data_IF_781115683796
#
_entry.id   IF_781115683796
#
_cell.length_a   1.000
_cell.length_b   1.000
_cell.length_c   1.000
_cell.angle_alpha   90.00
_cell.angle_beta   90.00
_cell.angle_gamma   90.00
#
_symmetry.space_group_name_H-M   'P 1'
#
loop_
_entity.id
_entity.type
_entity.pdbx_description
1 polymer ?
#
# COMPACT_ATOMS: atom_id res chain seq x y z
N UNK A 1 -15.33 13.89 -11.92
CA UNK A 1 -13.87 14.47 -11.26
C UNK A 1 -14.38 14.88 -9.67
N UNK A 2 -13.65 14.49 -8.75
CA UNK A 2 -13.38 15.22 -7.49
C UNK A 2 -12.87 16.64 -7.72
N UNK A 3 -14.53 17.69 -7.39
CA UNK A 3 -13.65 18.91 -7.32
C UNK A 3 -13.43 19.07 -5.56
N UNK A 4 -11.77 18.79 -5.49
CA UNK A 4 -11.57 19.16 -3.70
C UNK A 4 -11.21 20.73 -3.86
N UNK A 5 -12.02 21.44 -3.22
CA UNK A 5 -12.62 23.07 -3.22
C UNK A 5 -11.13 23.99 -3.18
N UNK A 6 -9.87 23.11 -2.70
CA UNK A 6 -8.41 23.83 -2.21
C UNK A 6 -7.88 23.74 -3.98
N UNK A 7 -8.10 23.41 -4.72
CA UNK A 7 -7.84 23.44 -6.08
C UNK A 7 -8.73 23.79 -7.37
N UNK A 8 -9.60 24.52 -7.24
CA UNK A 8 -10.60 24.73 -8.32
C UNK A 8 -9.57 24.92 -10.08
N UNK A 9 -8.71 24.64 -10.49
CA UNK A 9 -8.54 24.54 -11.30
C UNK A 9 -7.71 23.51 -11.89
N UNK A 10 -7.51 22.40 -11.25
CA UNK A 10 -6.93 20.89 -11.56
C UNK A 10 -8.23 19.90 -11.04
N UNK A 11 -8.82 19.41 -12.41
CA UNK A 11 -9.39 18.15 -12.10
C UNK A 11 -7.92 17.22 -11.99
N UNK A 12 -7.96 16.74 -10.84
CA UNK A 12 -6.59 15.51 -10.50
C UNK A 12 -6.88 14.32 -11.65
N UNK A 13 -5.99 14.41 -12.65
CA UNK A 13 -6.19 13.28 -13.59
C UNK A 13 -5.81 12.28 -12.57
N UNK A 14 -6.20 10.96 -13.55
CA UNK A 14 -6.61 9.31 -12.85
C UNK A 14 -4.60 9.51 -12.14
N UNK A 15 -3.83 9.65 -12.29
CA UNK A 15 -2.65 9.65 -12.14
C UNK A 15 -2.04 10.40 -10.77
N UNK A 16 -2.22 11.53 -10.92
CA UNK A 16 -2.68 12.06 -9.75
C UNK A 16 -3.15 11.84 -8.25
N UNK A 17 -4.09 11.44 -8.47
CA UNK A 17 -5.21 10.35 -7.64
C UNK A 17 -4.72 9.64 -6.77
N UNK A 18 -4.02 8.56 -7.95
CA UNK A 18 -3.15 7.49 -7.14
C UNK A 18 -1.78 7.44 -6.76
N UNK A 19 -1.10 8.91 -7.44
CA UNK A 19 -0.29 9.30 -6.56
C UNK A 19 -0.45 9.85 -5.37
N UNK A 20 -1.22 10.40 -5.00
CA UNK A 20 -1.57 10.99 -3.59
C UNK A 20 -2.32 9.88 -2.92
N UNK A 21 -3.16 8.69 -3.43
CA UNK A 21 -3.31 7.67 -2.74
C UNK A 21 -2.14 7.24 -2.17
N UNK A 22 -1.07 6.41 -3.20
CA UNK A 22 0.22 6.12 -2.30
C UNK A 22 0.70 7.08 -1.36
N UNK A 23 1.17 8.77 -1.60
CA UNK A 23 1.34 9.07 -0.51
C UNK A 23 0.77 8.63 0.92
N UNK A 24 -0.21 8.73 0.79
CA UNK A 24 -1.41 8.74 2.07
C UNK A 24 -1.12 7.33 2.52
N UNK A 25 -0.78 6.29 2.19
CA UNK A 25 -0.78 5.24 2.29
C UNK A 25 0.45 4.92 2.89
N UNK A 26 1.46 5.20 2.48
CA UNK A 26 2.91 5.71 2.67
C UNK A 26 2.71 6.20 3.89
N UNK A 27 2.46 7.51 4.19
CA UNK A 27 2.31 8.37 5.36
C UNK A 27 1.83 8.05 6.48
N UNK A 28 0.47 7.26 6.20
CA UNK A 28 -0.09 6.73 7.26
C UNK A 28 0.44 5.63 7.92
N UNK A 29 0.72 4.53 6.78
CA UNK A 29 1.34 3.40 7.18
C UNK A 29 3.10 3.90 7.93
N UNK A 30 3.67 4.05 7.41
CA UNK A 30 4.52 4.85 8.45
C UNK A 30 4.75 4.94 10.03
N UNK A 31 3.30 5.93 10.64
CA UNK A 31 2.92 6.30 11.24
C UNK A 31 2.41 5.11 12.13
N UNK A 32 1.51 4.23 11.47
CA UNK A 32 0.53 3.33 12.09
C UNK A 32 1.73 1.79 12.41
N UNK A 33 2.96 1.39 11.58
CA UNK A 33 2.97 0.31 11.43
C UNK A 33 4.55 0.75 12.34
N UNK A 34 5.36 0.57 13.54
CA UNK A 34 6.45 0.29 13.60
C UNK A 34 7.24 -1.10 12.88
N UNK A 35 8.48 -0.60 13.02
CA UNK A 35 9.65 -1.52 12.53
C UNK A 35 9.45 -2.49 13.35
N UNK A 36 9.34 -2.80 14.23
CA UNK A 36 9.43 -3.49 15.35
C UNK A 36 8.45 -3.40 16.78
N UNK A 37 7.94 -4.73 16.86
CA UNK A 37 6.76 -4.82 17.48
C UNK A 37 7.04 -3.94 19.00
N UNK A 38 6.68 -3.78 20.28
CA UNK A 38 7.12 -3.23 21.18
C UNK A 38 6.90 -4.74 22.03
N UNK A 39 8.18 -4.39 23.04
CA UNK A 39 8.37 -5.12 24.15
C UNK A 39 8.54 -4.34 25.40
N UNK A 40 7.74 -4.27 26.32
CA UNK A 40 7.69 -3.54 27.39
C UNK A 40 8.83 -3.50 28.47
N UNK A 41 9.44 -4.77 28.09
CA UNK A 41 10.50 -5.15 29.56
C UNK A 41 12.57 -4.58 29.03
N UNK A 42 12.40 -3.82 27.92
CA UNK A 42 13.68 -3.87 27.44
C UNK A 42 13.50 -2.37 27.65
N UNK A 43 14.75 -1.59 28.63
CA UNK A 43 15.41 -0.25 28.76
C UNK A 43 15.12 0.29 27.48
N UNK A 44 15.05 1.75 27.34
CA UNK A 44 15.26 2.66 26.07
C UNK A 44 17.28 2.33 26.46
N UNK A 45 17.97 2.02 25.28
CA UNK A 45 19.13 2.05 24.99
C UNK A 45 19.82 2.86 25.24
N UNK A 46 21.02 3.75 25.72
CA UNK A 46 21.32 4.73 24.94
C UNK A 46 21.89 4.82 23.44
N UNK A 47 22.18 3.38 22.59
CA UNK A 47 21.98 3.18 21.50
C UNK A 47 21.13 3.92 20.57
N UNK A 48 19.50 3.25 21.02
CA UNK A 48 18.27 4.51 20.46
C UNK A 48 18.19 5.54 20.40
N UNK A 49 18.93 5.90 21.54
CA UNK A 49 19.00 7.98 21.35
C UNK A 49 19.93 8.30 19.77
N UNK A 50 21.06 7.76 20.05
CA UNK A 50 22.06 8.17 18.96
C UNK A 50 21.09 7.41 17.72
N UNK A 51 20.27 6.44 17.11
CA UNK A 51 19.84 6.25 15.94
C UNK A 51 18.66 7.57 15.62
N UNK A 52 18.01 7.66 16.73
CA UNK A 52 16.90 8.46 16.74
C UNK A 52 17.61 9.94 16.40
N UNK A 53 18.70 10.45 16.97
CA UNK A 53 19.41 11.98 16.56
C UNK A 53 19.51 11.95 15.22
N UNK A 54 20.61 10.46 14.52
CA UNK A 54 20.71 10.05 12.93
C UNK A 54 19.66 10.39 12.41
N UNK A 55 18.24 9.94 12.75
CA UNK A 55 17.00 9.88 11.95
C UNK A 55 16.82 11.77 11.70
N UNK A 56 17.10 12.09 13.14
CA UNK A 56 16.33 14.01 13.02
C UNK A 56 17.68 14.31 12.00
N UNK A 57 18.50 14.39 11.84
CA UNK A 57 19.50 14.85 10.92
C UNK A 57 19.36 14.68 9.29
N UNK A 58 18.29 13.21 8.79
CA UNK A 58 17.75 13.24 7.90
C UNK A 58 16.63 13.90 7.45
N UNK A 59 16.15 15.11 8.09
CA UNK A 59 15.17 15.98 7.67
C UNK A 59 15.55 16.82 7.22
N UNK A 60 17.06 17.48 7.21
CA UNK A 60 17.69 17.71 6.51
C UNK A 60 17.49 18.01 4.74
N UNK A 61 18.09 16.55 3.84
CA UNK A 61 17.89 16.02 3.13
C UNK A 61 16.34 16.01 2.77
N UNK A 62 15.59 15.57 3.48
CA UNK A 62 14.25 15.85 2.90
C UNK A 62 13.45 17.02 2.93
N UNK A 63 13.57 18.08 3.45
CA UNK A 63 13.62 19.17 3.16
C UNK A 63 14.18 20.32 1.90
N UNK A 64 15.08 20.00 1.94
CA UNK A 64 16.40 20.04 0.39
C UNK A 64 15.45 19.40 -0.89
N UNK A 65 14.97 18.06 -0.54
CA UNK A 65 14.74 17.16 -1.74
C UNK A 65 12.93 18.11 -1.84
N UNK A 66 12.07 18.15 -0.60
CA UNK A 66 10.95 18.67 -0.66
C UNK A 66 10.94 20.24 -1.25
N UNK A 67 11.41 20.87 -0.91
CA UNK A 67 11.93 22.47 -1.35
C UNK A 67 11.93 22.44 -3.00
N UNK A 68 12.88 21.67 -3.65
CA UNK A 68 13.43 21.60 -4.54
C UNK A 68 11.94 21.07 -5.59
N UNK A 69 11.30 19.94 -4.74
CA UNK A 69 10.26 19.50 -5.40
C UNK A 69 9.35 20.99 -5.82
N UNK A 70 8.76 21.56 -4.68
CA UNK A 70 8.27 22.76 -4.36
C UNK A 70 8.59 23.80 -5.70
N UNK A 71 10.01 23.96 -5.90
CA UNK A 71 10.22 24.84 -6.61
C UNK A 71 9.67 24.56 -8.54
N UNK A 72 9.93 23.25 -8.70
CA UNK A 72 9.02 22.40 -9.53
C UNK A 72 8.08 22.99 -9.71
N UNK A 73 6.80 22.65 -8.77
CA UNK A 73 5.39 23.55 -8.96
C UNK A 73 5.35 24.70 -8.99
N UNK A 74 6.23 25.52 -8.61
CA UNK A 74 5.90 26.92 -8.87
C UNK A 74 6.23 27.24 -10.10
N UNK A 75 7.30 26.34 -10.78
CA UNK A 75 8.39 26.81 -11.99
C UNK A 75 7.16 26.72 -13.25
N UNK A 76 6.48 24.83 -13.01
CA UNK A 76 5.37 24.64 -14.03
C UNK A 76 3.98 25.73 -13.96
N UNK A 77 3.84 26.42 -12.76
CA UNK A 77 2.85 27.43 -12.70
C UNK A 77 3.10 28.60 -13.35
N UNK A 78 4.33 28.64 -14.17
CA UNK A 78 4.86 30.36 -14.26
C UNK A 78 4.87 29.89 -15.96
N UNK A 79 4.27 30.87 -16.80
CA UNK A 79 4.73 30.47 -17.78
C UNK A 79 6.30 31.03 -18.82
N UNK A 80 7.12 30.57 -17.68
CA UNK A 80 8.66 30.91 -17.54
C UNK A 80 9.08 29.86 -18.61
N UNK A 81 10.13 29.63 -19.50
CA UNK A 81 10.88 29.13 -20.08
C UNK A 81 11.72 28.16 -19.34
N UNK A 82 11.64 26.71 -19.40
CA UNK A 82 11.96 25.37 -18.32
C UNK A 82 13.60 25.88 -18.43
N UNK A 83 14.53 26.54 -19.34
CA UNK A 83 15.83 27.10 -18.84
C UNK A 83 16.15 27.95 -17.83
N UNK A 84 14.99 28.88 -17.30
CA UNK A 84 14.64 29.51 -16.05
C UNK A 84 14.53 28.86 -14.70
N UNK A 85 13.99 27.43 -15.18
CA UNK A 85 14.01 26.60 -13.16
C UNK A 85 15.10 26.98 -12.62
N UNK A 86 16.08 27.37 -13.32
CA UNK A 86 17.08 27.37 -12.50
C UNK A 86 17.44 28.89 -12.07
N UNK A 87 16.86 29.71 -12.41
CA UNK A 87 17.48 30.61 -11.91
C UNK A 87 16.34 31.74 -10.95
N UNK A 88 15.38 31.06 -11.13
CA UNK A 88 13.85 31.36 -10.16
C UNK A 88 14.15 30.98 -8.99
N UNK A 89 14.26 29.47 -8.94
CA UNK A 89 13.90 29.04 -7.22
C UNK A 89 14.93 28.93 -6.48
N UNK A 90 16.26 29.21 -6.79
CA UNK A 90 17.27 29.63 -5.93
C UNK A 90 17.63 31.23 -5.77
N UNK A 91 17.49 32.09 -6.45
CA UNK A 91 17.43 33.90 -6.51
C UNK A 91 16.17 33.99 -5.84
N UNK A 92 15.58 33.58 -5.49
CA UNK A 92 14.49 34.34 -5.04
C UNK A 92 14.54 33.77 -2.80
N UNK A 93 15.61 32.30 -2.66
CA UNK A 93 16.26 31.92 -1.51
C UNK A 93 17.10 32.56 -0.95
N UNK A 94 18.12 33.14 -1.95
CA UNK A 94 19.86 32.86 -1.19
C UNK A 94 20.19 34.39 -2.13
N UNK A 95 19.40 35.25 -2.31
CA UNK A 95 20.60 36.73 -2.87
C UNK A 95 21.36 36.03 -4.06
N UNK A 96 22.47 36.67 -3.97
CA UNK A 96 23.95 36.43 -4.72
C UNK A 96 24.24 35.33 -4.81
N UNK A 97 23.98 34.56 -5.74
CA UNK A 97 24.42 32.67 -5.54
C UNK A 97 25.79 32.70 -5.60
N UNK A 98 26.87 32.30 -5.24
CA UNK A 98 28.13 32.63 -6.04
C UNK A 98 28.38 31.79 -7.02
N UNK A 99 29.17 31.89 -7.90
CA UNK A 99 29.71 31.48 -9.23
C UNK A 99 30.14 29.87 -9.54
N UNK A 100 30.68 29.13 -8.29
CA UNK A 100 30.37 27.24 -7.58
C UNK A 100 29.07 27.01 -7.88
N UNK A 101 28.55 27.53 -7.51
CA UNK A 101 26.77 26.95 -7.88
C UNK A 101 26.26 27.10 -9.17
N UNK A 102 26.83 27.79 -10.31
CA UNK A 102 26.26 28.07 -11.69
C UNK A 102 26.11 26.51 -12.12
N UNK A 103 26.55 25.98 -12.22
CA UNK A 103 26.94 24.46 -12.67
C UNK A 103 25.32 23.37 -12.03
N UNK A 104 24.99 24.27 -11.10
CA UNK A 104 23.01 23.84 -10.57
C UNK A 104 22.16 24.20 -11.46
N UNK A 105 22.91 24.96 -12.18
CA UNK A 105 21.72 25.84 -13.03
C UNK A 105 21.49 25.21 -14.08
N UNK A 106 21.03 24.01 -13.98
CA UNK A 106 20.72 22.97 -15.67
C UNK A 106 19.16 21.99 -14.59
N UNK A 107 18.81 22.16 -15.55
CA UNK A 107 17.76 20.95 -15.02
C UNK A 107 18.37 19.60 -14.18
N UNK A 108 19.12 19.20 -14.71
CA UNK A 108 19.78 17.89 -14.41
C UNK A 108 20.45 17.51 -12.97
N UNK A 109 21.13 18.88 -12.90
CA UNK A 109 22.10 19.12 -11.79
C UNK A 109 21.11 19.26 -10.72
N UNK A 110 19.74 19.88 -10.72
CA UNK A 110 18.61 20.23 -9.71
C UNK A 110 18.08 18.84 -9.19
N UNK A 111 17.56 18.54 -10.62
CA UNK A 111 16.70 16.65 -10.46
C UNK A 111 18.14 15.71 -9.86
N UNK A 112 19.23 15.76 -9.83
CA UNK A 112 20.68 15.09 -9.40
C UNK A 112 20.83 15.20 -7.86
N UNK A 113 21.31 16.67 -7.53
CA UNK A 113 21.87 17.11 -6.24
C UNK A 113 20.64 18.13 -5.64
N UNK A 114 19.59 18.62 -6.18
CA UNK A 114 18.35 19.08 -5.30
C UNK A 114 17.59 18.50 -4.64
N UNK A 115 17.18 17.48 -5.87
CA UNK A 115 16.38 16.39 -5.57
C UNK A 115 16.45 15.12 -4.72
N UNK A 116 17.54 14.03 -5.88
CA UNK A 116 17.62 12.98 -6.34
C UNK A 116 19.00 12.32 -4.81
N UNK A 117 19.92 12.86 -4.60
CA UNK A 117 20.92 12.45 -3.57
C UNK A 117 19.83 13.02 -2.59
N UNK A 118 19.28 13.87 -2.04
CA UNK A 118 19.20 13.99 -0.69
C UNK A 118 17.82 12.97 -0.66
N UNK A 119 17.17 13.35 -1.59
CA UNK A 119 15.96 12.07 -1.33
C UNK A 119 16.46 10.34 -1.02
N UNK A 120 17.41 10.13 -1.65
CA UNK A 120 17.81 8.55 -1.65
C UNK A 120 18.49 8.52 -0.26
N UNK A 121 19.47 9.55 -0.06
CA UNK A 121 20.14 9.54 1.50
C UNK A 121 19.39 9.67 2.61
N UNK A 122 17.86 10.22 2.60
CA UNK A 122 16.81 10.68 3.48
C UNK A 122 16.03 8.86 3.66
N UNK A 123 16.26 8.25 2.14
CA UNK A 123 15.15 6.88 2.56
C UNK A 123 15.97 5.85 2.39
N UNK A 124 16.95 5.77 2.52
CA UNK A 124 17.69 4.58 3.08
C UNK A 124 18.43 4.95 3.96
N UNK A 125 18.73 6.00 4.50
CA UNK A 125 19.15 6.41 5.81
C UNK A 125 18.31 6.17 6.60
N UNK A 126 16.72 6.70 6.55
CA UNK A 126 15.36 6.16 7.26
C UNK A 126 15.05 5.21 7.91
N UNK A 127 15.38 3.94 6.65
CA UNK A 127 15.44 2.40 6.64
C UNK A 127 16.33 2.55 7.32
N UNK A 128 17.51 2.33 7.37
CA UNK A 128 18.34 1.18 7.94
C UNK A 128 18.32 2.27 9.56
N UNK A 129 18.27 3.68 9.52
CA UNK A 129 18.33 4.15 11.11
C UNK A 129 16.88 3.44 11.89
N UNK A 130 15.69 3.25 11.15
CA UNK A 130 14.34 2.87 11.89
C UNK A 130 14.63 1.48 12.31
N UNK A 131 15.57 0.44 11.89
CA UNK A 131 15.62 -0.92 12.04
C UNK A 131 16.48 -0.68 13.63
N UNK A 132 17.14 0.12 13.70
CA UNK A 132 17.84 0.11 15.39
C UNK A 132 17.45 1.15 16.05
N UNK A 133 16.29 2.17 16.00
CA UNK A 133 15.45 2.76 16.60
C UNK A 133 14.58 2.28 16.95
N UNK A 134 14.32 2.37 18.47
CA UNK A 134 13.35 1.74 19.57
C UNK A 134 12.11 2.56 19.55
N UNK A 135 11.28 2.28 18.98
CA UNK A 135 9.20 3.30 19.58
C UNK A 135 9.91 2.99 20.87
N UNK A 136 9.17 3.79 21.70
CA UNK A 136 8.28 3.89 23.05
C UNK A 136 6.32 3.64 22.63
N UNK A 137 5.83 3.23 23.51
CA UNK A 137 4.33 2.86 23.53
C UNK A 137 3.58 3.66 22.25
N UNK A 138 3.83 5.10 23.05
CA UNK A 138 3.22 6.17 22.90
C UNK A 138 4.07 7.26 22.05
N UNK A 139 5.01 6.96 21.52
CA UNK A 139 6.10 7.96 21.20
C UNK A 139 5.97 7.29 19.40
N UNK A 140 6.18 8.47 18.51
CA UNK A 140 6.55 8.03 16.77
C UNK A 140 8.25 7.93 17.05
N UNK A 141 8.51 7.15 15.95
CA UNK A 141 9.90 6.87 15.76
C UNK A 141 10.25 8.11 15.22
N UNK A 142 11.28 9.25 14.76
CA UNK A 142 12.05 9.44 14.47
C UNK A 142 11.77 8.97 12.66
N UNK A 143 12.66 8.04 12.66
CA UNK A 143 12.84 7.54 11.16
C UNK A 143 11.39 7.15 10.30
N UNK A 144 10.27 6.60 11.34
CA UNK A 144 8.79 6.74 10.50
C UNK A 144 8.31 8.02 9.71
N UNK A 145 8.45 9.14 10.55
CA UNK A 145 7.98 10.64 10.19
C UNK A 145 9.04 10.86 9.11
N UNK A 146 10.87 10.67 9.15
CA UNK A 146 11.21 10.92 7.94
C UNK A 146 10.88 10.11 6.79
N UNK A 147 9.74 8.92 6.89
CA UNK A 147 10.08 8.23 5.88
C UNK A 147 8.85 8.44 5.30
N UNK A 148 7.70 8.86 6.22
CA UNK A 148 6.44 9.72 5.77
C UNK A 148 6.65 10.53 4.88
N UNK A 149 7.52 11.38 5.50
CA UNK A 149 8.12 12.83 4.69
C UNK A 149 8.52 12.65 3.09
N UNK A 150 9.60 11.41 3.27
CA UNK A 150 10.03 10.92 1.91
C UNK A 150 8.70 10.52 0.61
N UNK A 151 7.99 9.39 1.22
CA UNK A 151 6.93 9.76 0.64
C UNK A 151 5.68 10.30 -0.23
N UNK A 152 5.33 11.79 1.02
CA UNK A 152 5.16 12.68 0.35
C UNK A 152 5.66 13.68 -0.90
N UNK A 153 7.12 13.63 -0.47
CA UNK A 153 8.09 14.42 -1.45
C UNK A 153 8.50 13.51 -2.80
N UNK A 154 8.01 12.21 -2.44
CA UNK A 154 7.95 11.53 -4.39
C UNK A 154 6.78 11.74 -4.94
N UNK A 155 5.45 12.07 -3.78
CA UNK A 155 4.30 12.50 -4.35
C UNK A 155 4.31 14.26 -5.22
N UNK A 156 4.78 14.71 -4.32
CA UNK A 156 5.09 16.02 -4.75
C UNK A 156 5.70 16.61 -5.80
N UNK A 157 6.84 15.54 -6.08
CA UNK A 157 7.87 15.52 -6.99
C UNK A 157 7.30 15.27 -8.41
N UNK A 158 6.47 13.87 -8.32
CA UNK A 158 5.79 13.27 -9.61
C UNK A 158 4.70 13.78 -10.36
N UNK A 159 3.70 14.02 -9.32
CA UNK A 159 2.85 15.10 -9.65
C UNK A 159 2.59 15.73 -10.85
N UNK A 160 3.81 16.85 -10.21
CA UNK A 160 3.45 18.07 -11.17
C UNK A 160 4.23 17.55 -13.03
N UNK A 161 5.77 16.64 -12.32
CA UNK A 161 6.37 16.51 -13.30
C UNK A 161 5.42 15.22 -14.54
N UNK A 162 4.69 14.45 -13.87
CA UNK A 162 3.84 13.80 -14.83
C UNK A 162 2.21 14.79 -15.51
N UNK A 163 2.21 16.10 -15.16
CA UNK A 163 1.30 16.80 -16.16
C UNK A 163 2.05 17.20 -17.14
N UNK A 164 3.45 16.99 -17.53
CA UNK A 164 4.58 17.52 -18.78
C UNK A 164 4.95 15.93 -19.49
N UNK A 165 5.29 16.45 -20.90
CA UNK A 165 5.66 15.95 -21.57
C UNK A 165 6.57 14.73 -20.89
N UNK A 166 7.49 14.87 -19.98
CA UNK A 166 8.25 13.98 -18.99
C UNK A 166 7.36 12.77 -18.83
N UNK A 167 6.22 12.46 -18.80
CA UNK A 167 5.17 11.28 -18.94
C UNK A 167 5.36 10.56 -19.97
N UNK A 168 5.58 10.77 -21.25
CA UNK A 168 5.45 10.57 -22.38
C UNK A 168 7.31 10.05 -22.63
N UNK A 169 8.25 9.74 -21.66
CA UNK A 169 9.44 9.47 -21.89
C UNK A 169 9.43 8.57 -20.38
N UNK A 170 8.33 7.95 -19.88
CA UNK A 170 8.72 7.54 -19.13
C UNK A 170 8.78 5.62 -19.69
N UNK A 171 9.63 5.18 -19.19
CA UNK A 171 9.69 3.65 -19.51
C UNK A 171 11.13 3.62 -20.90
N UNK A 172 11.36 4.63 -21.43
CA UNK A 172 11.96 4.72 -22.36
C UNK A 172 13.67 5.33 -21.49
N UNK A 173 14.52 5.34 -22.03
CA UNK A 173 16.19 5.56 -22.15
C UNK A 173 16.36 7.16 -21.63
N UNK A 174 15.54 7.77 -22.30
CA UNK A 174 15.53 9.59 -21.82
C UNK A 174 14.25 9.88 -20.82
N UNK A 175 14.08 9.06 -19.76
CA UNK A 175 13.01 8.91 -18.49
C UNK A 175 14.44 10.45 -17.57
N UNK A 176 13.54 11.37 -17.30
CA UNK A 176 14.31 12.52 -16.07
C UNK A 176 14.80 11.75 -14.97
N UNK A 177 15.99 11.94 -14.90
CA UNK A 177 16.74 11.38 -13.61
C UNK A 177 15.56 11.77 -12.46
N UNK A 178 15.13 12.72 -12.14
CA UNK A 178 14.74 13.01 -10.78
C UNK A 178 13.29 11.98 -11.50
N UNK A 179 12.93 11.19 -11.99
CA UNK A 179 11.75 10.67 -11.77
C UNK A 179 12.26 9.50 -11.89
N UNK A 180 13.63 8.82 -11.85
CA UNK A 180 13.97 7.45 -11.81
C UNK A 180 14.37 7.50 -10.13
N UNK A 181 15.00 8.45 -9.41
CA UNK A 181 15.14 8.82 -8.09
C UNK A 181 14.07 8.73 -6.81
N UNK A 182 12.75 9.78 -7.69
CA UNK A 182 11.47 9.42 -6.85
C UNK A 182 10.86 7.74 -7.15
N UNK A 183 11.19 7.48 -8.29
CA UNK A 183 10.93 5.90 -8.28
C UNK A 183 11.44 5.12 -7.65
N UNK A 184 12.88 5.08 -7.57
CA UNK A 184 13.74 4.07 -6.25
C UNK A 184 13.22 4.49 -5.29
N UNK A 185 13.33 5.65 -4.68
CA UNK A 185 12.74 6.20 -3.45
C UNK A 185 11.90 5.29 -3.18
N UNK A 186 10.38 5.82 -3.82
CA UNK A 186 9.18 5.29 -3.27
C UNK A 186 8.78 3.71 -3.83
N UNK A 187 9.72 2.99 -4.86
CA UNK A 187 9.47 1.58 -4.49
C UNK A 187 10.36 0.97 -3.25
N UNK A 188 11.76 1.44 -2.84
CA UNK A 188 12.06 1.29 -1.38
C UNK A 188 11.02 1.47 -0.45
N UNK A 189 10.73 2.79 -0.40
CA UNK A 189 9.45 2.59 0.98
C UNK A 189 8.40 1.67 0.86
N UNK A 190 7.48 1.25 -0.41
CA UNK A 190 6.70 0.27 -0.53
C UNK A 190 7.56 -1.07 -0.17
N UNK A 191 8.51 -1.01 -0.08
CA UNK A 191 8.94 -2.59 0.57
C UNK A 191 9.26 -2.36 1.73
N UNK A 192 10.19 -1.44 2.17
CA UNK A 192 10.09 -1.10 3.68
C UNK A 192 8.11 -1.31 4.47
N UNK A 193 7.84 -0.71 3.67
CA UNK A 193 6.50 -0.53 4.66
C UNK A 193 5.67 -2.25 4.58
N UNK A 194 6.03 -2.82 2.80
CA UNK A 194 5.38 -4.17 2.98
C UNK A 194 6.15 -5.02 4.20
N UNK A 195 7.63 -5.07 3.93
CA UNK A 195 8.22 -5.84 5.15
C UNK A 195 7.73 -5.49 6.91
N UNK A 196 7.21 -4.20 7.20
CA UNK A 196 6.48 -3.89 8.17
C UNK A 196 5.24 -4.67 8.20
N UNK A 197 4.34 -4.48 7.38
CA UNK A 197 3.06 -4.94 7.41
C UNK A 197 2.94 -6.68 7.10
N UNK A 198 3.62 -7.49 6.18
CA UNK A 198 3.65 -8.46 5.58
C UNK A 198 4.51 -9.77 5.75
N UNK A 199 5.40 -8.78 6.31
CA UNK A 199 7.02 -9.69 6.90
C UNK A 199 8.16 -9.37 5.54
N UNK A 200 9.24 -10.39 6.06
CA UNK A 200 9.93 -10.21 5.35
C UNK A 200 10.16 -11.17 3.81
N UNK A 201 9.01 -11.60 3.59
CA UNK A 201 9.35 -13.09 2.51
C UNK A 201 8.93 -12.93 1.46
N UNK A 202 7.98 -11.54 1.07
CA UNK A 202 7.34 -11.17 0.50
C UNK A 202 8.45 -9.80 -0.17
N UNK A 203 9.24 -9.32 0.66
CA UNK A 203 10.26 -8.20 0.37
C UNK A 203 11.57 -9.43 -0.66
N UNK A 204 11.96 -10.08 -0.07
CA UNK A 204 12.81 -11.65 -0.54
C UNK A 204 12.85 -11.78 -1.74
N UNK A 205 11.26 -12.30 -2.31
CA UNK A 205 11.24 -12.70 -3.26
C UNK A 205 11.78 -11.07 -4.70
N UNK A 206 10.40 -10.02 -4.06
CA UNK A 206 10.79 -8.98 -5.02
C UNK A 206 12.44 -8.95 -5.24
N UNK A 207 12.98 -8.81 -4.25
CA UNK A 207 14.70 -8.05 -4.43
C UNK A 207 15.42 -9.11 -4.82
N UNK A 208 15.44 -10.57 -5.20
CA UNK A 208 15.69 -11.46 -5.89
C UNK A 208 15.11 -11.17 -7.71
N UNK A 209 13.85 -10.69 -7.98
CA UNK A 209 13.42 -10.25 -9.14
C UNK A 209 14.14 -8.75 -9.50
N UNK A 210 14.11 -8.10 -8.66
CA UNK A 210 15.16 -6.85 -8.76
C UNK A 210 16.22 -7.32 -9.29
N UNK A 211 17.14 -8.23 -8.36
CA UNK A 211 18.30 -8.15 -8.41
C UNK A 211 18.82 -8.75 -10.62
N UNK A 212 17.77 -10.25 -10.36
CA UNK A 212 17.63 -10.41 -11.28
C UNK A 212 17.34 -10.02 -13.03
N UNK A 213 16.67 -8.65 -12.37
CA UNK A 213 16.16 -8.45 -13.43
C UNK A 213 17.52 -7.46 -14.07
N UNK A 214 18.31 -6.73 -13.19
CA UNK A 214 19.66 -6.46 -14.01
C UNK A 214 20.70 -7.07 -13.96
N UNK A 215 21.34 -8.22 -13.96
CA UNK A 215 21.53 -8.79 -14.09
C UNK A 215 21.54 -10.35 -14.79
N UNK A 216 20.05 -11.13 -15.24
CA UNK A 216 19.81 -11.28 -16.19
C UNK A 216 20.60 -11.16 -17.79
N UNK A 217 21.20 -10.22 -18.08
CA UNK A 217 21.82 -10.05 -19.06
C UNK A 217 23.14 -11.33 -19.02
N UNK A 218 23.53 -11.32 -17.82
CA UNK A 218 24.98 -12.48 -17.64
C UNK A 218 24.59 -13.70 -17.68
N UNK A 219 23.32 -14.00 -17.71
CA UNK A 219 22.89 -15.39 -17.61
C UNK A 219 23.08 -16.16 -18.72
N UNK A 220 23.49 -17.80 -18.49
CA UNK A 220 23.01 -18.46 -20.13
C UNK A 220 21.24 -18.91 -20.38
N UNK A 221 21.43 -19.13 -21.25
CA UNK A 221 20.19 -19.67 -21.76
C UNK A 221 19.00 -19.11 -21.41
N UNK A 222 18.22 -19.93 -21.33
CA UNK A 222 16.56 -19.56 -21.50
C UNK A 222 16.52 -18.22 -20.17
N UNK A 223 17.55 -18.29 -19.68
CA UNK A 223 16.90 -16.74 -18.57
C UNK A 223 17.69 -15.53 -18.73
N UNK A 224 18.59 -15.53 -20.11
CA UNK A 224 19.20 -14.17 -20.66
C UNK A 224 17.96 -13.55 -21.21
N UNK A 225 18.23 -11.98 -20.87
CA UNK A 225 17.55 -10.96 -21.61
C UNK A 225 18.74 -10.13 -22.31
N UNK A 226 18.49 -10.35 -23.59
CA UNK A 226 19.37 -9.65 -24.58
C UNK A 226 20.13 -8.40 -24.05
N UNK A 227 19.15 -7.73 -23.39
CA UNK A 227 19.15 -6.17 -23.48
C UNK A 227 19.01 -5.53 -21.43
N UNK A 228 20.26 -5.26 -21.35
CA UNK A 228 20.38 -4.65 -19.53
C UNK A 228 19.42 -3.47 -19.52
N UNK A 229 18.65 -3.68 -18.46
CA UNK A 229 17.63 -2.69 -18.57
C UNK A 229 18.77 -1.48 -18.05
N UNK A 230 19.12 -0.36 -18.03
CA UNK A 230 19.48 1.05 -16.94
C UNK A 230 18.70 1.26 -15.72
N UNK A 231 19.32 1.70 -14.44
CA UNK A 231 18.43 2.06 -13.74
C UNK A 231 17.37 3.18 -14.09
N UNK A 232 17.41 4.01 -14.85
CA UNK A 232 16.72 5.23 -14.95
C UNK A 232 15.65 4.49 -15.57
N UNK A 233 15.62 3.36 -17.15
CA UNK A 233 14.40 3.18 -17.60
C UNK A 233 13.90 1.93 -16.35
N UNK A 234 14.16 1.47 -16.05
CA UNK A 234 13.63 0.41 -15.31
C UNK A 234 12.46 1.00 -14.14
N UNK A 235 13.26 1.63 -13.13
CA UNK A 235 12.48 2.41 -12.43
C UNK A 235 11.43 3.29 -12.80
N UNK A 236 11.66 3.97 -13.89
CA UNK A 236 10.59 4.54 -14.46
C UNK A 236 9.58 4.11 -14.75
N UNK A 237 9.64 3.18 -15.44
CA UNK A 237 8.99 1.85 -15.91
C UNK A 237 8.54 1.34 -14.52
N UNK A 238 8.59 0.79 -14.01
CA UNK A 238 8.36 0.26 -12.58
C UNK A 238 7.49 1.08 -11.71
N UNK A 239 7.70 2.59 -11.88
CA UNK A 239 6.58 3.40 -11.27
C UNK A 239 5.48 4.53 -12.07
N UNK A 240 5.11 2.94 -13.37
CA UNK A 240 4.38 4.20 -13.89
C UNK A 240 2.68 3.50 -13.58
N UNK A 241 1.92 3.33 -14.81
CA UNK A 241 0.74 2.65 -15.01
C UNK A 241 0.69 1.31 -15.35
N UNK A 242 2.28 1.31 -16.04
CA UNK A 242 2.17 -0.06 -16.51
C UNK A 242 2.56 -1.24 -14.98
N UNK A 243 3.27 -0.32 -14.03
CA UNK A 243 3.64 -0.86 -12.60
C UNK A 243 2.76 -0.20 -11.35
N UNK A 244 3.75 0.13 -10.22
CA UNK A 244 2.95 0.47 -9.42
C UNK A 244 1.92 1.45 -9.50
N UNK A 245 1.77 2.61 -10.40
CA UNK A 245 0.79 3.40 -10.48
C UNK A 245 -0.50 2.24 -11.66
N UNK A 246 -0.44 1.26 -11.30
CA UNK A 246 -1.29 0.53 -12.65
C UNK A 246 -2.86 -0.07 -12.03
N UNK A 247 -3.41 -1.06 -12.52
CA UNK A 247 -4.73 -1.46 -12.11
C UNK A 247 -4.95 -1.57 -10.46
N UNK A 248 -3.91 -1.94 -10.42
CA UNK A 248 -4.22 -2.44 -8.54
C UNK A 248 -4.18 -1.12 -7.59
N UNK A 249 -3.24 -0.19 -8.19
CA UNK A 249 -3.32 1.19 -7.27
C UNK A 249 -4.74 2.07 -7.94
N UNK A 250 -4.89 1.55 -8.83
CA UNK A 250 -6.45 2.25 -9.30
C UNK A 250 -7.54 2.02 -8.26
N UNK A 251 -7.43 0.54 -8.47
CA UNK A 251 -8.59 -0.29 -7.67
C UNK A 251 -8.80 0.33 -6.27
N UNK A 252 -7.32 0.75 -5.67
CA UNK A 252 -7.16 0.96 -4.20
C UNK A 252 -7.26 2.12 -4.25
N UNK A 253 -6.98 3.29 -4.88
CA UNK A 253 -7.53 4.43 -4.88
C UNK A 253 -9.21 4.76 -5.04
N UNK A 254 -9.70 4.00 -5.96
CA UNK A 254 -11.22 4.60 -6.44
C UNK A 254 -11.94 3.84 -5.80
N UNK A 255 -12.49 2.46 -5.33
CA UNK A 255 -12.82 1.79 -4.80
C UNK A 255 -12.65 1.00 -3.52
N UNK A 256 -11.27 0.32 -3.25
CA UNK A 256 -11.13 -0.29 -2.07
C UNK A 256 -10.99 0.79 -0.54
N UNK A 257 -10.51 2.01 -0.73
CA UNK A 257 -10.38 3.02 0.03
C UNK A 257 -12.29 3.41 0.69
N UNK A 258 -12.58 3.64 -0.41
CA UNK A 258 -14.22 3.82 -0.12
C UNK A 258 -14.65 2.60 1.36
N UNK A 259 -14.68 1.33 0.10
CA UNK A 259 -15.72 0.11 1.20
C UNK A 259 -14.45 0.10 2.48
N UNK A 260 -12.77 0.53 2.63
CA UNK A 260 -12.71 0.59 3.81
C UNK A 260 -13.32 1.29 4.90
N UNK A 261 -13.78 2.79 4.52
CA UNK A 261 -14.20 3.58 5.41
C UNK A 261 -15.84 3.45 5.43
N UNK A 262 -16.29 2.58 4.60
CA UNK A 262 -17.88 2.18 4.48
C UNK A 262 -17.87 1.23 5.62
N UNK A 263 -16.82 -0.14 6.01
CA UNK A 263 -16.63 -0.97 6.19
C UNK A 263 -16.55 -0.54 8.26
N UNK A 264 -15.73 0.70 8.02
CA UNK A 264 -15.40 0.93 9.32
C UNK A 264 -16.03 2.06 9.97
N UNK A 265 -17.28 2.74 9.68
CA UNK A 265 -18.88 2.86 10.12
C UNK A 265 -19.29 1.88 10.15
N UNK A 266 -20.01 0.49 9.39
CA UNK A 266 -20.63 -0.34 9.95
C UNK A 266 -20.17 -1.10 10.91
N UNK A 267 -18.68 -0.97 11.29
CA UNK A 267 -18.43 -1.76 12.52
C UNK A 267 -18.01 -0.71 14.01
N UNK A 268 -17.96 0.28 13.73
CA UNK A 268 -18.74 1.10 14.42
C UNK A 268 -19.73 1.47 15.09
N UNK A 269 -21.17 0.94 13.93
CA UNK A 269 -22.24 1.05 14.23
C UNK A 269 -23.03 -0.22 15.22
N UNK A 270 -22.07 -1.50 15.32
CA UNK A 270 -22.15 -2.70 16.00
C UNK A 270 -23.08 -3.53 15.21
N UNK A 271 -22.86 -3.48 13.65
CA UNK A 271 -23.43 -4.65 12.50
C UNK A 271 -22.73 -5.77 13.03
N UNK A 272 -21.56 -5.98 13.25
CA UNK A 272 -20.88 -6.87 13.40
C UNK A 272 -21.13 -8.05 14.47
N UNK A 273 -22.00 -7.59 15.56
CA UNK A 273 -22.82 -8.40 16.79
C UNK A 273 -24.22 -8.60 16.11
N UNK A 274 -24.61 -7.63 15.48
CA UNK A 274 -26.45 -7.81 15.25
C UNK A 274 -26.07 -9.41 14.01
N UNK A 275 -25.09 -9.26 13.27
CA UNK A 275 -25.12 -10.20 12.04
C UNK A 275 -24.79 -11.48 13.06
N UNK A 276 -23.85 -11.70 13.88
CA UNK A 276 -23.47 -13.10 14.44
C UNK A 276 -24.86 -13.72 15.46
N UNK A 277 -25.72 -12.47 16.39
CA UNK A 277 -27.03 -12.82 16.65
C UNK A 277 -28.00 -13.52 15.57
N UNK A 278 -28.19 -13.09 14.79
CA UNK A 278 -28.92 -13.14 13.52
C UNK A 278 -28.33 -14.99 13.16
N UNK A 279 -27.36 -14.91 12.86
CA UNK A 279 -27.13 -16.51 12.81
C UNK A 279 -27.11 -17.18 13.43
N UNK A 280 -27.22 -16.87 15.02
CA UNK A 280 -27.56 -17.71 15.85
C UNK A 280 -28.96 -17.68 15.88
N UNK A 281 -29.65 -16.64 15.38
CA UNK A 281 -31.10 -17.34 15.31
C UNK A 281 -31.26 -18.19 14.37
N UNK A 282 -30.88 -17.99 13.71
CA UNK A 282 -31.36 -18.52 12.03
C UNK A 282 -30.78 -20.04 12.28
N UNK A 283 -29.47 -20.27 12.46
CA UNK A 283 -28.88 -22.17 12.70
C UNK A 283 -28.81 -21.99 14.00
N UNK A 284 -28.32 -21.70 14.67
CA UNK A 284 -28.21 -22.17 16.25
C UNK A 284 -29.01 -23.34 16.81
N UNK A 285 -29.85 -23.93 16.26
CA UNK A 285 -30.62 -24.65 16.91
C UNK A 285 -30.56 -26.20 16.03
N UNK A 286 -29.97 -25.88 14.54
CA UNK A 286 -29.65 -27.19 13.71
C UNK A 286 -28.79 -27.73 14.03
N UNK A 287 -28.53 -29.33 13.59
CA UNK A 287 -27.57 -30.50 13.93
C UNK A 287 -26.03 -29.03 13.26
N UNK A 288 -25.18 -29.54 14.55
CA UNK A 288 -24.16 -28.96 13.89
C UNK A 288 -23.93 -27.89 14.40
N UNK A 289 -24.99 -27.40 14.58
CA UNK A 289 -25.51 -25.25 15.15
C UNK A 289 -24.59 -24.49 15.17
N UNK A 290 -23.40 -24.83 16.09
CA UNK A 290 -22.76 -23.65 16.08
C UNK A 290 -21.63 -23.58 14.55
N UNK A 291 -20.95 -24.64 13.97
CA UNK A 291 -20.66 -24.75 13.14
C UNK A 291 -21.75 -24.41 12.02
N UNK A 292 -23.02 -24.22 11.87
CA UNK A 292 -23.67 -23.41 10.75
C UNK A 292 -23.88 -22.07 11.47
N UNK A 293 -23.50 -21.82 12.61
CA UNK A 293 -23.71 -20.14 12.57
C UNK A 293 -22.16 -19.27 12.35
N UNK A 294 -21.57 -20.05 12.10
CA UNK A 294 -19.67 -19.96 11.70
C UNK A 294 -19.65 -19.61 10.38
N UNK A 295 -20.79 -20.42 9.26
CA UNK A 295 -20.72 -20.65 7.93
C UNK A 295 -22.19 -19.27 7.46
N UNK A 296 -23.25 -18.67 8.47
CA UNK A 296 -24.33 -17.65 8.38
C UNK A 296 -23.21 -16.36 8.38
N UNK A 297 -22.83 -16.16 9.93
CA UNK A 297 -21.83 -15.72 10.33
C UNK A 297 -20.88 -14.69 9.19
N UNK A 298 -20.02 -15.61 9.21
CA UNK A 298 -18.82 -15.39 7.96
C UNK A 298 -19.05 -15.14 7.00
N UNK A 299 -20.16 -15.50 6.41
CA UNK A 299 -20.84 -14.94 5.05
C UNK A 299 -21.71 -13.88 4.83
N UNK A 300 -22.17 -13.15 6.38
CA UNK A 300 -22.78 -12.03 6.41
C UNK A 300 -21.43 -10.69 6.70
N UNK A 301 -20.71 -11.58 7.72
CA UNK A 301 -19.26 -10.33 7.98
C UNK A 301 -18.42 -10.09 6.33
N UNK A 302 -18.25 -11.34 5.70
CA UNK A 302 -18.06 -11.18 4.57
C UNK A 302 -18.04 -10.06 3.30
N UNK A 303 -19.38 -9.75 3.52
CA UNK A 303 -20.24 -9.06 2.73
C UNK A 303 -19.68 -7.36 3.03
N UNK A 304 -19.05 -7.30 4.49
CA UNK A 304 -18.00 -6.16 4.45
C UNK A 304 -17.41 -6.37 4.59
N UNK A 305 -16.50 -7.24 5.07
CA UNK A 305 -14.97 -7.14 5.17
C UNK A 305 -14.27 -7.24 3.99
N UNK A 306 -14.33 -8.49 3.32
CA UNK A 306 -14.21 -8.73 1.91
C UNK A 306 -12.92 -9.03 1.93
N UNK A 307 -12.30 -9.77 3.15
CA UNK A 307 -11.06 -10.12 3.34
C UNK A 307 -11.15 -11.84 4.26
N UNK A 308 -10.57 -12.59 4.24
CA UNK A 308 -10.49 -13.77 4.72
C UNK A 308 -10.37 -13.90 6.29
N UNK A 309 -8.56 -12.96 5.77
CA UNK A 309 -8.24 -12.85 7.91
C UNK A 309 -8.93 -11.91 8.59
N UNK A 310 -9.22 -10.89 8.22
CA UNK A 310 -10.47 -10.03 8.85
C UNK A 310 -11.45 -11.02 9.34
N UNK A 311 -12.32 -11.70 8.45
CA UNK A 311 -13.69 -12.51 8.55
C UNK A 311 -13.02 -13.27 9.71
N UNK A 312 -11.66 -14.16 9.84
CA UNK A 312 -11.84 -15.39 10.62
C UNK A 312 -11.51 -14.37 12.38
N UNK A 313 -10.99 -13.04 12.26
CA UNK A 313 -10.72 -12.92 13.10
C UNK A 313 -11.97 -12.22 13.98
N UNK A 314 -13.01 -11.63 12.66
CA UNK A 314 -14.05 -11.30 13.53
C UNK A 314 -15.18 -12.12 14.42
N UNK A 315 -14.94 -13.24 13.27
CA UNK A 315 -16.28 -14.03 13.45
C UNK A 315 -15.63 -15.63 14.74
N UNK A 316 -14.36 -15.73 13.78
CA UNK A 316 -13.64 -17.29 14.42
C UNK A 316 -13.79 -16.97 16.35
N UNK A 317 -13.16 -15.67 16.96
CA UNK A 317 -13.01 -15.52 18.15
C UNK A 317 -14.29 -15.84 18.96
N UNK A 318 -15.22 -16.21 18.24
CA UNK A 318 -16.44 -16.35 19.08
C UNK A 318 -17.34 -18.01 18.41
N UNK A 319 -16.99 -17.83 17.15
CA UNK A 319 -17.39 -19.55 16.67
C UNK A 319 -16.44 -20.80 16.78
N UNK A 320 -15.25 -20.24 17.31
CA UNK A 320 -14.19 -21.18 17.64
C UNK A 320 -14.35 -22.24 18.26
N UNK A 321 -14.30 -21.40 19.78
CA UNK A 321 -14.66 -21.80 21.33
C UNK A 321 -15.88 -22.56 21.18
N UNK A 322 -17.39 -21.89 20.52
CA UNK A 322 -18.07 -22.22 20.48
C UNK A 322 -18.20 -24.16 19.70
N UNK A 323 -17.75 -24.22 18.85
CA UNK A 323 -17.95 -25.30 18.13
C UNK A 323 -16.86 -26.70 18.64
N UNK A 324 -15.70 -25.94 19.36
CA UNK A 324 -15.60 -26.66 20.16
C UNK A 324 -16.09 -27.42 21.46
N UNK A 325 -16.86 -26.36 22.02
CA UNK A 325 -18.17 -26.81 23.37
C UNK A 325 -18.97 -27.57 22.76
N UNK A 326 -19.12 -27.87 21.80
CA UNK A 326 -20.24 -29.01 21.01
C UNK A 326 -19.74 -29.96 20.91
N UNK A 327 -18.22 -30.73 20.84
CA UNK A 327 -17.50 -31.39 20.60
C UNK A 327 -16.88 -31.79 19.08
N UNK A 328 -17.10 -30.44 18.33
CA UNK A 328 -15.67 -30.25 16.98
C UNK A 328 -14.38 -30.64 17.75
N UNK A 329 -13.38 -31.19 16.97
CA UNK A 329 -12.26 -30.96 16.95
C UNK A 329 -11.51 -30.00 16.84
N UNK A 330 -10.68 -29.27 17.39
CA UNK A 330 -9.73 -27.92 16.86
C UNK A 330 -9.52 -28.25 15.81
N UNK A 331 -9.25 -28.57 14.81
CA UNK A 331 -8.54 -28.75 13.63
C UNK A 331 -10.01 -28.66 12.52
N UNK A 332 -11.02 -29.26 12.48
CA UNK A 332 -12.22 -29.33 11.69
C UNK A 332 -12.92 -28.08 12.13
N UNK A 333 -12.94 -27.21 13.87
CA UNK A 333 -13.57 -26.05 14.21
C UNK A 333 -12.50 -24.95 12.99
N UNK A 334 -11.50 -25.23 12.76
CA UNK A 334 -10.73 -24.06 12.43
C UNK A 334 -10.57 -24.19 11.10
N UNK A 335 -10.75 -25.29 10.43
CA UNK A 335 -11.39 -25.72 9.23
C UNK A 335 -12.32 -25.20 8.22
N UNK A 336 -13.47 -25.20 9.02
CA UNK A 336 -14.76 -24.59 8.91
C UNK A 336 -14.45 -22.88 8.78
N UNK A 337 -14.34 -22.77 9.95
CA UNK A 337 -14.05 -21.10 10.02
C UNK A 337 -13.30 -20.33 8.96
N UNK A 338 -12.13 -20.90 8.73
CA UNK A 338 -10.90 -20.71 7.40
C UNK A 338 -12.30 -20.56 6.50
N UNK A 339 -12.75 -21.90 5.85
CA UNK A 339 -13.04 -22.06 4.54
C UNK A 339 -14.67 -21.20 4.53
N UNK A 340 -15.66 -20.62 5.24
CA UNK A 340 -16.36 -19.96 5.70
C UNK A 340 -16.21 -18.82 5.43
N UNK A 341 -15.09 -18.29 6.45
CA UNK A 341 -14.36 -16.66 6.42
C UNK A 341 -13.64 -16.45 4.52
N UNK A 342 -13.07 -17.52 3.79
CA UNK A 342 -12.45 -17.29 2.30
C UNK A 342 -14.00 -17.11 1.78
N UNK A 343 -14.83 -17.79 1.85
CA UNK A 343 -16.11 -17.36 0.85
C UNK A 343 -16.45 -16.06 1.34
N UNK A 344 -16.28 -15.23 1.93
CA UNK A 344 -16.49 -13.93 2.60
C UNK A 344 -16.34 -13.18 1.19
N UNK A 345 -14.66 -13.58 0.58
CA UNK A 345 -14.13 -12.59 -0.47
C UNK A 345 -15.00 -12.68 -1.83
N UNK A 346 -15.50 -13.64 -2.50
CA UNK A 346 -16.59 -14.12 -3.27
C UNK A 346 -17.97 -13.63 -3.10
N UNK A 347 -18.27 -13.11 -1.18
CA UNK A 347 -20.07 -12.47 -1.14
C UNK A 347 -19.97 -11.31 -1.59
N UNK A 348 -20.91 -11.01 -2.71
CA UNK A 348 -21.16 -9.62 -2.65
C UNK A 348 -22.20 -8.74 -1.74
N UNK A 349 -22.07 -7.48 -1.14
CA UNK A 349 -21.62 -6.55 -2.03
C UNK A 349 -20.24 -6.34 -2.32
N UNK A 350 -19.21 -6.54 -1.53
CA UNK A 350 -17.86 -5.62 -0.96
C UNK A 350 -17.09 -6.84 -2.07
N UNK A 351 -16.83 -8.11 -1.91
CA UNK A 351 -15.88 -8.92 -2.23
C UNK A 351 -14.38 -8.30 -1.75
N UNK A 352 -13.66 -9.56 -2.00
CA UNK A 352 -11.93 -8.87 -2.19
C UNK A 352 -11.97 -8.48 -3.11
N UNK A 353 -10.67 -7.73 -3.09
CA UNK A 353 -9.66 -7.09 -3.75
C UNK A 353 -9.42 -7.43 -5.17
N UNK A 354 -9.81 -8.94 -5.22
CA UNK A 354 -9.50 -9.94 -6.82
C UNK A 354 -10.92 -9.25 -7.71
N UNK A 355 -11.92 -8.78 -7.21
CA UNK A 355 -13.24 -8.72 -8.12
C UNK A 355 -13.03 -7.31 -8.54
N UNK A 356 -12.73 -6.74 -7.67
CA UNK A 356 -12.21 -4.85 -8.16
C UNK A 356 -10.80 -5.42 -9.63
N UNK A 357 -10.07 -5.90 -9.02
CA UNK A 357 -8.87 -5.88 -9.97
C UNK A 357 -9.21 -6.46 -11.20
N UNK A 358 -10.29 -7.29 -11.24
CA UNK A 358 -11.07 -7.99 -12.26
C UNK A 358 -12.04 -7.11 -13.11
N UNK A 359 -12.81 -6.13 -12.47
CA UNK A 359 -13.62 -4.96 -13.40
C UNK A 359 -12.58 -3.71 -13.92
N UNK A 360 -10.84 -3.90 -13.58
CA UNK A 360 -10.34 -2.99 -13.77
C UNK A 360 -9.61 -3.30 -15.51
N UNK A 361 -9.59 -4.86 -15.30
CA UNK A 361 -8.66 -5.40 -16.50
C UNK A 361 -9.52 -6.08 -17.46
N UNK A 362 -10.70 -6.38 -16.96
CA UNK A 362 -12.10 -7.08 -18.13
C UNK A 362 -12.18 -5.35 -18.80
N UNK A 363 -12.80 -4.63 -17.84
CA UNK A 363 -13.73 -3.43 -18.23
C UNK A 363 -14.92 -3.39 -17.82
N UNK A 364 -15.43 -4.88 -17.48
CA UNK A 364 -16.51 -5.05 -17.16
C UNK A 364 -17.46 -3.98 -16.00
N UNK A 365 -18.11 -3.39 -15.45
CA UNK A 365 -18.65 -2.80 -14.52
C UNK A 365 -18.55 -3.49 -13.34
N UNK A 366 -18.08 -3.04 -12.05
CA UNK A 366 -18.23 -3.85 -11.03
C UNK A 366 -19.59 -4.30 -10.57
N UNK A 367 -20.21 -3.47 -10.78
CA UNK A 367 -21.88 -4.01 -10.50
C UNK A 367 -22.23 -5.43 -11.17
N UNK A 368 -21.90 -5.62 -12.21
CA UNK A 368 -21.87 -6.66 -13.19
C UNK A 368 -21.29 -7.56 -12.62
N UNK A 369 -19.83 -7.46 -12.19
CA UNK A 369 -19.29 -8.33 -11.55
C UNK A 369 -20.05 -9.35 -10.24
N UNK A 370 -20.36 -7.99 -9.49
CA UNK A 370 -20.96 -8.25 -8.39
C UNK A 370 -22.24 -9.46 -8.33
N UNK A 371 -23.22 -9.24 -9.44
CA UNK A 371 -24.79 -9.93 -10.10
C UNK A 371 -23.83 -10.90 -10.20
N UNK A 372 -22.63 -11.37 -10.93
CA UNK A 372 -22.48 -12.46 -11.42
C UNK A 372 -22.10 -13.84 -10.35
N UNK A 373 -21.08 -13.05 -9.79
CA UNK A 373 -20.62 -13.69 -8.27
C UNK A 373 -21.72 -13.89 -7.78
N UNK A 374 -23.42 -13.42 -7.40
CA UNK A 374 -24.06 -14.19 -6.00
C UNK A 374 -24.04 -15.33 -6.29
N UNK A 375 -24.46 -16.32 -8.16
CA UNK A 375 -24.47 -17.77 -8.47
C UNK A 375 -22.78 -18.66 -7.44
N UNK A 376 -22.04 -18.04 -7.80
CA UNK A 376 -21.02 -19.05 -7.58
C UNK A 376 -20.97 -18.87 -5.65
N UNK A 377 -21.11 -17.55 -5.19
CA UNK A 377 -21.02 -17.20 -3.70
C UNK A 377 -22.25 -18.70 -2.73
N UNK A 378 -22.94 -18.55 -3.67
CA UNK A 378 -24.31 -19.42 -2.53
C UNK A 378 -24.04 -20.50 -2.55
N UNK A 379 -23.42 -21.08 -3.93
CA UNK A 379 -23.27 -22.65 -3.59
C UNK A 379 -21.66 -22.92 -3.13
N UNK A 380 -20.84 -21.80 -3.02
CA UNK A 380 -20.20 -22.21 -2.02
C UNK A 380 -20.34 -22.09 -0.75
N UNK A 381 -21.42 -21.36 0.24
CA UNK A 381 -21.77 -21.50 0.97
C UNK A 381 -22.82 -22.73 1.15
N UNK A 382 -23.38 -23.32 0.21
CA UNK A 382 -23.84 -24.07 0.31
C UNK A 382 -23.30 -25.73 0.37
N UNK A 383 -22.14 -25.73 -0.54
CA UNK A 383 -21.46 -26.39 -0.36
C UNK A 383 -20.56 -26.61 1.45
N UNK A 384 -20.32 -25.47 1.80
CA UNK A 384 -19.71 -25.80 3.11
C UNK A 384 -21.02 -26.16 4.12
N UNK A 385 -22.12 -25.84 4.00
CA UNK A 385 -22.92 -25.82 5.03
C UNK A 385 -23.50 -27.73 4.58
N UNK A 386 -23.40 -28.30 3.78
CA UNK A 386 -23.50 -29.66 3.64
C UNK A 386 -22.61 -30.36 4.35
N UNK A 387 -21.02 -29.65 4.24
CA UNK A 387 -20.32 -30.46 4.56
C UNK A 387 -20.35 -30.54 6.37
N UNK A 388 -20.41 -29.42 6.53
CA UNK A 388 -20.83 -29.68 7.87
C UNK A 388 -21.86 -30.08 8.69
N UNK A 389 -22.92 -29.92 8.03
CA UNK A 389 -24.67 -31.13 8.12
C UNK A 389 -23.97 -32.57 8.37
N UNK A 390 -23.39 -33.08 7.40
CA UNK A 390 -22.65 -34.32 6.61
C UNK A 390 -21.94 -34.76 8.24
N UNK A 391 -20.78 -33.64 8.59
CA UNK A 391 -19.75 -34.38 9.32
C UNK A 391 -20.43 -34.22 10.84
N UNK A 392 -21.60 -33.58 11.50
CA UNK A 392 -22.31 -33.37 12.33
C UNK A 392 -22.79 -34.38 12.56
N UNK A 393 -23.85 -34.94 11.06
CA UNK A 393 -24.45 -36.27 11.30
C UNK A 393 -23.23 -37.57 11.65
N UNK A 394 -22.23 -37.62 10.93
CA UNK A 394 -21.39 -38.81 11.29
C UNK A 394 -20.76 -38.39 12.79
N UNK A 395 -20.46 -37.78 13.73
CA UNK A 395 -20.05 -37.62 14.98
C UNK A 395 -21.19 -37.39 16.12
N UNK A 396 -22.53 -37.52 15.46
CA UNK A 396 -23.37 -37.47 16.29
C UNK A 396 -24.30 -36.25 17.33
N UNK A 397 -23.29 -35.08 16.58
CA UNK A 397 -23.86 -33.83 16.77
C UNK A 397 -25.01 -32.95 16.78
#
# INVERSE_FOLDING_TARGET
GIEIGILPQFPLETWNFRMVHIAGALALGFVLFAAYPFRDDEPEARLSRLWSLLAALLIIPVAIAGWTALGFIAFLNSDQPIEMLGRAAWVSMAGDVPEAFTAYSDIYGRELYGYGLPLMIATFGAIVTGWFERRGRTQFAVSDIVLALCGIVVALYLIPVYGTNARNQVGTPNVAIGVAFAATAGTALIMELTRRVAGLALVIITGVFLVYTFTAHLLPGILSIDNAYTWQRFFGHVYSDAGILGPTTAVSSTYIILFIIFAAFLQASKVGDYFVNFAFAAAGRARGGPAKVAIFASGLMGMINGTSAGNVVATGSLTIPLMKKVGYNKRTAGAVEAAASTGGQIMPPIMGAGAFIMAEITGIPYTEIAVAAIIPAILYFVSIYFMVDFEAAKTGM
#
